data_IF_537870937696
#
_entry.id   IF_537870937696
#
_cell.length_a   1.000
_cell.length_b   1.000
_cell.length_c   1.000
_cell.angle_alpha   90.00
_cell.angle_beta   90.00
_cell.angle_gamma   90.00
#
_symmetry.space_group_name_H-M   'P 1'
#
loop_
_entity.id
_entity.type
_entity.pdbx_description
1 polymer ?
#
# COMPACT_ATOMS: atom_id res chain seq x y z
N UNK A 1 -9.74 -11.05 14.27
CA UNK A 1 -10.28 -9.76 14.42
C UNK A 1 -10.10 -8.86 13.43
N UNK A 2 -8.43 -8.81 13.59
CA UNK A 2 -7.44 -7.62 12.53
C UNK A 2 -7.71 -7.63 11.14
N UNK A 3 -7.65 -8.92 10.72
CA UNK A 3 -8.03 -8.58 9.34
C UNK A 3 -9.17 -8.23 9.26
N UNK A 4 -10.59 -8.56 9.29
CA UNK A 4 -12.02 -7.91 9.56
C UNK A 4 -11.93 -6.11 9.70
N UNK A 5 -11.25 -5.89 10.84
CA UNK A 5 -11.12 -3.93 11.41
C UNK A 5 -10.28 -3.73 9.58
N UNK A 6 -8.95 -4.33 9.49
CA UNK A 6 -8.46 -3.79 8.04
C UNK A 6 -9.27 -3.73 7.10
N UNK A 7 -9.75 -4.83 6.63
CA UNK A 7 -11.16 -4.59 4.83
C UNK A 7 -12.14 -3.94 5.53
N UNK A 8 -12.51 -3.38 6.58
CA UNK A 8 -13.36 -2.47 7.20
C UNK A 8 -13.12 -1.09 6.73
N UNK A 9 -11.84 -0.74 7.49
CA UNK A 9 -11.15 0.03 7.45
C UNK A 9 -10.77 0.95 5.95
N UNK A 10 -10.31 -0.08 4.75
CA UNK A 10 -10.23 0.18 3.33
C UNK A 10 -11.21 0.07 2.82
N UNK A 11 -12.70 -0.46 3.40
CA UNK A 11 -13.80 -0.10 2.62
C UNK A 11 -13.93 1.26 2.90
N UNK A 12 -14.11 1.89 4.27
CA UNK A 12 -14.13 3.42 4.25
C UNK A 12 -13.42 4.24 4.14
N UNK A 13 -12.26 4.23 3.64
CA UNK A 13 -10.84 4.91 2.80
C UNK A 13 -11.29 4.67 1.37
N UNK A 14 -11.92 3.58 0.43
CA UNK A 14 -12.51 4.13 -0.74
C UNK A 14 -13.34 4.43 -0.74
N UNK A 15 -14.64 4.73 0.01
CA UNK A 15 -15.55 5.69 -0.24
C UNK A 15 -15.13 7.31 0.04
N UNK A 16 -13.81 7.24 1.19
CA UNK A 16 -13.57 8.54 0.91
C UNK A 16 -12.48 9.06 -0.29
N UNK A 17 -11.95 8.23 -0.85
CA UNK A 17 -10.97 8.72 -2.02
C UNK A 17 -11.90 8.63 -3.26
N UNK A 18 -13.30 8.19 -3.08
CA UNK A 18 -14.25 8.59 -4.33
C UNK A 18 -14.96 9.44 -4.00
N UNK A 19 -15.56 10.07 -2.69
CA UNK A 19 -15.73 11.24 -2.57
C UNK A 19 -15.03 12.66 -3.19
N UNK A 20 -13.61 12.68 -2.44
CA UNK A 20 -12.35 12.98 -3.10
C UNK A 20 -12.82 13.00 -4.82
N UNK A 21 -12.41 12.22 -4.82
CA UNK A 21 -12.37 12.16 -6.25
C UNK A 21 -13.59 12.60 -7.63
N UNK A 22 -14.80 12.58 -6.88
CA UNK A 22 -15.84 13.44 -7.40
C UNK A 22 -16.90 14.48 -7.00
N UNK A 23 -16.39 14.64 -5.79
CA UNK A 23 -16.72 16.12 -4.91
C UNK A 23 -15.50 17.55 -4.85
N UNK A 24 -14.66 16.64 -4.96
CA UNK A 24 -13.35 17.72 -5.32
C UNK A 24 -12.69 17.99 -6.51
N UNK A 25 -12.09 19.24 -6.85
CA UNK A 25 -11.80 19.82 -7.94
C UNK A 25 -9.91 19.72 -7.26
N UNK A 26 -9.27 19.28 -8.47
CA UNK A 26 -8.57 18.95 -8.18
C UNK A 26 -6.81 20.54 -8.34
N UNK A 27 -7.74 21.81 -8.88
CA UNK A 27 -7.23 22.88 -8.67
C UNK A 27 -7.58 23.59 -7.06
N UNK A 28 -8.66 22.63 -6.56
CA UNK A 28 -8.63 23.53 -5.06
C UNK A 28 -8.00 22.44 -3.86
N UNK A 29 -7.40 21.54 -4.28
CA UNK A 29 -6.70 21.14 -3.15
C UNK A 29 -5.17 21.00 -2.81
N UNK A 30 -4.74 21.64 -1.79
CA UNK A 30 -3.81 22.90 -1.11
C UNK A 30 -2.50 21.13 -1.55
N UNK A 31 -1.32 21.47 -1.23
CA UNK A 31 -0.13 20.21 -0.66
C UNK A 31 -1.07 19.74 0.84
N UNK A 32 -1.38 19.82 1.78
CA UNK A 32 -2.08 18.89 2.42
C UNK A 32 -3.33 18.12 2.20
N UNK A 33 -3.89 18.50 0.98
CA UNK A 33 -4.74 17.79 0.75
C UNK A 33 -4.39 16.71 -0.31
N UNK A 34 -2.81 16.62 -0.82
CA UNK A 34 -2.54 15.96 -1.52
C UNK A 34 -1.50 14.80 -0.70
N UNK A 35 -1.26 15.31 0.76
CA UNK A 35 -0.47 14.36 1.37
C UNK A 35 -1.58 13.59 1.95
N UNK A 36 -2.77 14.10 2.51
CA UNK A 36 -3.76 13.42 2.95
C UNK A 36 -4.42 12.57 2.09
N UNK A 37 -4.48 12.50 0.74
CA UNK A 37 -4.72 11.53 -0.81
C UNK A 37 -3.52 10.47 -0.33
N UNK A 38 -2.61 10.98 -0.34
CA UNK A 38 -1.43 9.65 -0.47
C UNK A 38 -1.56 9.00 0.92
N UNK A 39 -1.99 8.90 2.31
CA UNK A 39 -2.07 8.71 3.15
C UNK A 39 -3.48 8.02 2.97
N UNK A 40 -4.52 7.96 2.18
CA UNK A 40 -5.68 7.32 2.28
C UNK A 40 -5.40 6.17 1.10
N UNK A 41 -4.68 6.15 -0.21
CA UNK A 41 -4.22 5.97 -1.17
C UNK A 41 -3.16 4.63 -0.27
N UNK A 42 -2.40 4.82 0.43
CA UNK A 42 -1.75 3.78 1.57
C UNK A 42 -2.96 2.67 2.23
N UNK A 43 -3.35 3.21 2.97
CA UNK A 43 -4.39 2.26 3.71
C UNK A 43 -5.20 1.64 2.85
N UNK A 44 -6.05 1.88 1.52
CA UNK A 44 -6.49 1.18 0.59
C UNK A 44 -5.59 0.45 0.37
N UNK A 45 -4.45 0.71 -0.17
CA UNK A 45 -3.27 -0.13 -0.77
C UNK A 45 -2.85 -1.80 0.23
N UNK A 46 -2.73 -1.17 1.45
CA UNK A 46 -2.33 -1.96 2.36
C UNK A 46 -3.60 -2.98 2.52
N UNK A 47 -5.11 -3.06 2.44
CA UNK A 47 -6.08 -3.80 2.74
C UNK A 47 -6.56 -4.76 1.76
N UNK A 48 -5.99 -3.78 0.51
CA UNK A 48 -5.80 -4.71 -0.62
C UNK A 48 -4.77 -6.26 -0.36
N UNK A 49 -3.66 -5.47 -0.32
CA UNK A 49 -2.38 -5.97 0.12
C UNK A 49 -2.51 -7.13 0.83
N UNK A 50 -2.86 -6.62 2.22
CA UNK A 50 -3.22 -7.52 3.39
C UNK A 50 -4.04 -8.70 3.06
N UNK A 51 -5.49 -8.32 2.03
CA UNK A 51 -6.67 -9.03 1.80
C UNK A 51 -5.44 -10.43 0.80
N UNK A 52 -5.25 -10.09 -0.27
CA UNK A 52 -4.13 -10.83 -0.96
C UNK A 52 -3.46 -11.49 -0.41
N UNK A 53 -2.76 -11.14 1.05
CA UNK A 53 -1.93 -12.11 1.66
C UNK A 53 -2.29 -13.17 1.99
N UNK A 54 -3.15 -12.79 2.82
CA UNK A 54 -4.23 -14.00 2.96
C UNK A 54 -4.00 -14.93 2.65
N UNK A 55 -4.87 -14.70 1.31
CA UNK A 55 -5.02 -15.95 0.32
C UNK A 55 -3.93 -16.55 0.24
N UNK A 56 -2.59 -15.60 -0.32
CA UNK A 56 -1.66 -16.55 -0.64
C UNK A 56 -0.57 -17.45 0.80
N UNK A 57 -0.89 -17.10 1.97
CA UNK A 57 -0.29 -17.55 3.04
C UNK A 57 -1.34 -18.97 3.42
N UNK A 58 -2.86 -18.82 3.08
CA UNK A 58 -3.30 -20.21 3.12
C UNK A 58 -3.29 -21.12 1.82
N UNK A 59 -2.82 -20.77 0.52
CA UNK A 59 -2.84 -21.32 -0.34
C UNK A 59 -1.18 -21.99 -0.35
N UNK A 60 -0.20 -21.33 -0.51
CA UNK A 60 1.38 -21.66 -0.20
C UNK A 60 1.93 -22.56 0.76
N UNK A 61 1.58 -21.87 2.02
CA UNK A 61 1.96 -22.28 3.44
C UNK A 61 0.94 -23.11 4.32
N UNK A 62 -0.16 -23.62 3.95
CA UNK A 62 -1.50 -24.38 4.23
C UNK A 62 -1.73 -23.66 5.36
N UNK A 63 -1.07 -22.02 6.43
CA UNK A 63 -2.07 -21.86 7.29
C UNK A 63 -2.88 -20.55 7.47
N UNK A 64 -3.99 -20.99 8.31
CA UNK A 64 -5.08 -20.19 8.62
C UNK A 64 -4.92 -19.18 9.18
N UNK A 65 -3.37 -18.41 9.69
CA UNK A 65 -3.57 -17.49 10.26
C UNK A 65 -1.99 -16.67 9.99
N UNK A 66 -2.20 -15.29 9.51
CA UNK A 66 -1.31 -14.23 9.09
C UNK A 66 -0.16 -14.40 10.55
N UNK A 67 0.98 -14.65 10.73
CA UNK A 67 1.94 -13.67 11.35
C UNK A 67 2.38 -12.47 11.33
N UNK A 68 2.69 -12.02 12.53
CA UNK A 68 3.38 -10.20 12.29
C UNK A 68 4.31 -10.41 11.70
N UNK A 69 5.20 -11.15 10.61
CA UNK A 69 6.12 -10.94 9.43
C UNK A 69 4.95 -10.53 8.23
N UNK A 70 3.88 -11.67 8.36
CA UNK A 70 3.06 -11.29 6.86
C UNK A 70 2.50 -9.97 7.29
N UNK A 71 2.11 -9.60 8.24
CA UNK A 71 1.51 -8.58 8.22
C UNK A 71 2.51 -7.33 7.74
N UNK A 72 3.50 -7.40 7.92
CA UNK A 72 4.70 -6.35 7.87
C UNK A 72 5.28 -6.14 6.57
N UNK A 73 5.37 -7.25 5.91
CA UNK A 73 5.71 -7.62 4.43
C UNK A 73 4.41 -7.05 3.67
N UNK A 74 3.18 -7.00 3.76
CA UNK A 74 1.86 -6.28 3.41
C UNK A 74 2.13 -4.88 3.24
N UNK A 75 2.19 -3.95 4.80
CA UNK A 75 2.51 -2.66 4.89
C UNK A 75 3.61 -2.56 3.90
N UNK A 76 4.76 -3.52 3.66
CA UNK A 76 5.96 -2.91 2.73
C UNK A 76 5.95 -2.89 1.28
N UNK A 77 4.67 -3.81 0.64
CA UNK A 77 4.13 -3.90 -0.44
C UNK A 77 3.11 -2.76 -0.34
N UNK A 78 2.37 -2.56 0.21
CA UNK A 78 1.35 -1.69 -0.02
C UNK A 78 1.96 0.07 -0.19
N UNK A 79 3.16 -0.01 -0.20
CA UNK A 79 4.03 1.18 -0.25
C UNK A 79 4.38 1.05 -2.07
N UNK A 80 4.14 0.19 -2.55
CA UNK A 80 4.36 -0.27 -4.23
C UNK A 80 3.66 1.05 -4.87
N UNK A 81 2.25 1.36 -4.86
CA UNK A 81 1.48 2.35 -5.43
C UNK A 81 1.54 3.07 -5.43
N UNK A 82 1.68 3.60 -4.06
CA UNK A 82 1.92 5.28 -3.48
C UNK A 82 3.01 5.59 -4.30
N UNK A 83 4.71 4.78 -4.19
CA UNK A 83 6.02 5.23 -4.80
C UNK A 83 5.74 5.27 -6.18
N UNK A 84 5.32 4.82 -6.95
CA UNK A 84 4.30 5.15 -8.56
C UNK A 84 4.03 6.49 -8.15
N UNK A 85 2.97 6.44 -7.79
CA UNK A 85 1.74 7.89 -7.54
C UNK A 85 2.66 9.19 -7.80
N UNK A 86 3.14 9.11 -6.32
CA UNK A 86 4.88 10.15 -6.28
C UNK A 86 5.60 10.16 -7.33
N UNK A 87 6.53 9.43 -8.06
CA UNK A 87 6.94 9.56 -9.19
C UNK A 87 6.49 10.29 -10.25
N UNK A 88 5.29 9.56 -10.95
CA UNK A 88 3.98 10.62 -11.58
C UNK A 88 3.94 11.81 -11.36
N UNK A 89 3.78 11.94 -9.89
CA UNK A 89 3.10 13.13 -9.54
C UNK A 89 4.54 14.32 -9.40
N UNK A 90 6.02 13.95 -9.40
CA UNK A 90 6.87 14.54 -9.81
C UNK A 90 7.62 14.98 -10.88
N UNK A 91 6.71 14.81 -12.28
CA UNK A 91 7.13 14.31 -13.34
C UNK A 91 7.94 13.45 -14.20
N UNK A 92 8.00 12.28 -13.58
CA UNK A 92 9.13 11.26 -13.81
C UNK A 92 7.68 10.44 -14.89
N UNK A 93 8.60 10.49 -16.15
CA UNK A 93 7.70 9.69 -17.09
C UNK A 93 8.37 8.55 -17.92
N UNK A 94 9.27 8.32 -17.48
CA UNK A 94 10.52 7.26 -17.91
C UNK A 94 9.80 5.76 -17.09
N UNK A 95 9.28 4.96 -18.01
CA UNK A 95 8.90 3.80 -17.71
C UNK A 95 9.72 2.62 -17.05
N UNK A 96 10.82 2.23 -17.00
CA UNK A 96 11.69 1.92 -16.30
C UNK A 96 12.22 2.23 -14.92
N UNK A 97 11.90 3.60 -14.92
CA UNK A 97 12.24 4.02 -13.88
C UNK A 97 11.01 4.10 -12.58
N UNK A 98 10.25 4.10 -13.64
CA UNK A 98 8.32 4.03 -12.68
C UNK A 98 8.09 2.55 -12.12
N UNK A 99 8.45 1.80 -12.95
CA UNK A 99 8.70 -0.11 -12.47
C UNK A 99 9.88 0.06 -11.72
N UNK A 100 10.95 -0.13 -11.89
CA UNK A 100 11.88 -0.74 -11.18
C UNK A 100 12.38 0.04 -9.88
N UNK A 101 12.05 1.60 -10.21
CA UNK A 101 12.22 2.15 -8.74
C UNK A 101 11.38 1.84 -7.68
N UNK A 102 10.39 1.97 -7.73
CA UNK A 102 9.10 1.23 -6.29
C UNK A 102 9.32 -0.41 -6.12
N UNK A 103 9.70 -1.27 -7.52
CA UNK A 103 9.91 -2.60 -7.03
C UNK A 103 11.29 -2.18 -6.26
N UNK A 104 12.47 -2.05 -6.71
CA UNK A 104 13.60 -2.05 -5.75
C UNK A 104 13.56 -2.01 -4.28
N UNK A 105 12.85 -0.57 -4.22
CA UNK A 105 12.78 0.07 -3.22
C UNK A 105 12.04 -0.67 -1.98
N UNK A 106 10.83 -1.64 -2.52
CA UNK A 106 9.86 -2.84 -1.33
C UNK A 106 11.15 -4.23 -1.67
N UNK A 107 11.93 -4.44 -2.32
CA UNK A 107 12.49 -5.57 -2.45
C UNK A 107 13.92 -5.42 -1.62
N UNK A 108 14.31 -4.51 -1.24
CA UNK A 108 15.03 -3.60 -0.54
C UNK A 108 14.62 -3.85 0.90
N UNK A 109 13.50 -3.07 1.25
CA UNK A 109 13.08 -3.32 2.51
C UNK A 109 12.37 -4.58 2.78
N UNK A 110 11.58 -5.45 1.90
CA UNK A 110 11.16 -6.97 2.65
C UNK A 110 12.93 -7.24 3.52
N UNK A 111 13.67 -7.20 2.50
CA UNK A 111 15.17 -7.91 2.60
C UNK A 111 15.99 -7.80 4.26
N UNK A 112 15.75 -5.88 4.08
CA UNK A 112 16.23 -5.70 5.55
C UNK A 112 15.86 -6.15 6.73
N UNK A 113 14.40 -5.76 6.32
CA UNK A 113 13.32 -6.19 7.72
C UNK A 113 12.95 -7.81 7.83
N UNK A 114 13.18 -9.00 7.07
CA UNK A 114 13.49 -10.17 7.12
C UNK A 114 14.95 -10.52 7.78
N UNK A 115 16.27 -10.01 7.93
CA UNK A 115 17.05 -10.16 8.62
C UNK A 115 17.33 -9.48 9.48
N UNK A 116 16.81 -8.29 9.67
CA UNK A 116 16.42 -8.09 11.06
C UNK A 116 15.42 -8.86 12.27
N UNK A 117 14.02 -9.54 11.16
CA UNK A 117 13.54 -10.25 12.03
C UNK A 117 14.09 -11.86 12.63
N UNK A 118 15.51 -12.41 12.28
CA UNK A 118 16.30 -13.40 12.39
C UNK A 118 16.84 -13.48 13.55
N UNK A 119 17.41 -11.94 13.80
CA UNK A 119 17.79 -11.80 15.23
C UNK A 119 17.34 -11.97 16.04
#
# INVERSE_FOLDING_TARGET
MINRLILILSLVVLSIILAILFLTSPANIGPLGILFFFVLVYFLSFGIVTFFMKFFVKIFFARNVMIKKDYINAGIIAILPITVLVLIASGVRNLLILVLGPVLLVAVNVFLFTKISEN
#
